data_IF_717938660337
#
_entry.id   IF_717938660337
#
_cell.length_a   1.000
_cell.length_b   1.000
_cell.length_c   1.000
_cell.angle_alpha   90.00
_cell.angle_beta   90.00
_cell.angle_gamma   90.00
#
_symmetry.space_group_name_H-M   'P 1'
#
loop_
_entity.id
_entity.type
_entity.pdbx_description
1 polymer ?
#
# COMPACT_ATOMS: atom_id res chain seq x y z
N UNK A 1 -27.05 -2.62 -13.33
CA UNK A 1 -26.44 -1.77 -13.17
C UNK A 1 -24.92 -1.56 -13.62
N UNK A 2 -24.20 -0.86 -14.55
CA UNK A 2 -22.71 -1.52 -14.54
C UNK A 2 -22.32 -0.49 -13.84
N UNK A 3 -21.91 -0.92 -12.45
CA UNK A 3 -21.33 0.34 -12.35
C UNK A 3 -19.79 0.22 -12.82
N UNK A 4 -19.15 1.62 -13.48
CA UNK A 4 -18.55 2.02 -14.28
C UNK A 4 -16.80 1.19 -13.21
N UNK A 5 -15.95 0.59 -14.19
CA UNK A 5 -15.33 -0.36 -13.12
C UNK A 5 -14.11 1.04 -12.99
N UNK A 6 -14.39 1.16 -11.71
CA UNK A 6 -13.24 2.14 -11.27
C UNK A 6 -12.01 1.47 -11.73
N UNK A 7 -10.72 2.29 -12.31
CA UNK A 7 -9.37 1.66 -13.02
C UNK A 7 -8.69 1.33 -11.75
N UNK A 8 -9.13 -0.48 -11.59
CA UNK A 8 -7.90 -1.18 -10.48
C UNK A 8 -6.74 -0.86 -11.22
N UNK A 9 -6.12 -0.61 -10.57
CA UNK A 9 -4.46 -0.78 -10.62
C UNK A 9 -3.85 -1.38 -9.63
N UNK A 10 -3.23 -2.74 -9.95
CA UNK A 10 -2.74 -3.83 -8.87
C UNK A 10 -4.08 -4.81 -8.35
N UNK A 11 -4.97 -4.64 -8.72
CA UNK A 11 -6.49 -4.93 -8.17
C UNK A 11 -6.47 -4.44 -6.83
N UNK A 12 -6.59 -3.30 -7.46
CA UNK A 12 -7.00 -2.15 -6.07
C UNK A 12 -7.81 -1.18 -6.26
N UNK A 13 -8.80 -0.44 -5.74
CA UNK A 13 -9.39 0.53 -6.23
C UNK A 13 -8.23 1.99 -6.20
N UNK A 14 -8.21 2.60 -7.22
CA UNK A 14 -7.12 4.08 -6.71
C UNK A 14 -7.75 4.93 -5.71
N UNK A 15 -9.09 4.60 -4.60
CA UNK A 15 -8.77 4.64 -3.43
C UNK A 15 -8.13 4.61 -2.28
N UNK A 16 -7.77 3.28 -2.49
CA UNK A 16 -7.46 2.87 -1.73
C UNK A 16 -5.66 2.59 -1.69
N UNK A 17 -5.57 2.65 -2.69
CA UNK A 17 -3.56 3.35 -3.41
C UNK A 17 -3.49 4.75 -2.71
N UNK A 18 -4.03 5.82 -3.27
CA UNK A 18 -4.38 7.22 -2.25
C UNK A 18 -4.22 7.13 -0.95
N UNK A 19 -5.29 6.28 0.28
CA UNK A 19 -4.91 6.26 1.22
C UNK A 19 -3.67 5.70 1.58
N UNK A 20 -3.33 4.65 1.06
CA UNK A 20 -1.64 3.91 1.37
C UNK A 20 -0.77 5.16 0.82
N UNK A 21 -0.90 5.72 0.20
CA UNK A 21 0.25 6.73 -0.62
C UNK A 21 0.60 7.91 0.02
N UNK A 22 -0.84 8.29 0.86
CA UNK A 22 -1.47 9.61 1.90
C UNK A 22 -0.81 9.22 2.98
N UNK A 23 -0.44 8.05 3.48
CA UNK A 23 0.02 7.58 4.76
C UNK A 23 1.31 8.10 4.62
N UNK A 24 2.14 7.20 3.68
CA UNK A 24 3.57 6.95 3.41
C UNK A 24 4.37 7.97 2.85
N UNK A 25 3.78 8.75 2.24
CA UNK A 25 4.32 10.10 2.05
C UNK A 25 4.23 11.39 3.10
N UNK A 26 3.85 11.10 4.12
CA UNK A 26 4.01 11.73 5.56
C UNK A 26 5.36 11.34 6.05
N UNK A 27 6.34 10.05 5.34
CA UNK A 27 7.23 10.20 6.28
C UNK A 27 8.55 10.35 5.40
N UNK A 28 9.13 11.53 5.53
CA UNK A 28 10.36 12.02 4.76
C UNK A 28 11.54 10.88 4.68
N UNK A 29 11.36 9.93 5.59
CA UNK A 29 12.77 9.12 5.62
C UNK A 29 12.65 7.94 4.83
N UNK A 30 11.25 8.00 4.15
CA UNK A 30 11.00 7.24 2.55
C UNK A 30 11.38 7.65 1.49
N UNK A 31 12.08 7.58 1.14
CA UNK A 31 12.77 7.89 -0.14
C UNK A 31 12.28 6.78 -1.48
N UNK A 32 12.23 5.96 -1.48
CA UNK A 32 11.09 5.36 -2.13
C UNK A 32 10.35 4.06 -1.92
N UNK A 33 9.16 4.00 -2.51
CA UNK A 33 8.15 2.50 -2.31
C UNK A 33 8.11 2.04 -3.60
N UNK A 34 8.03 0.14 -3.47
CA UNK A 34 7.87 -0.60 -4.66
C UNK A 34 7.11 -1.65 -4.00
N UNK A 35 5.42 -1.51 -4.87
CA UNK A 35 4.79 -2.71 -5.31
C UNK A 35 5.83 -4.24 -5.02
N UNK A 36 5.61 -5.24 -4.17
CA UNK A 36 6.17 -6.34 -4.56
C UNK A 36 4.80 -7.39 -4.93
N UNK A 37 5.07 -8.86 -4.45
CA UNK A 37 4.29 -9.81 -4.16
C UNK A 37 3.40 -9.94 -5.61
N UNK A 38 2.11 -10.75 -5.00
CA UNK A 38 1.24 -11.70 -6.39
C UNK A 38 0.40 -9.93 -6.62
N UNK A 39 0.42 -9.16 -6.67
CA UNK A 39 -0.27 -7.73 -7.24
C UNK A 39 0.89 -7.05 -7.99
N UNK A 40 2.09 -7.07 -7.52
CA UNK A 40 3.11 -6.69 -8.52
C UNK A 40 3.19 -7.85 -10.11
N UNK A 41 3.05 -9.09 -9.83
CA UNK A 41 2.96 -10.04 -10.61
C UNK A 41 1.65 -9.57 -11.56
N UNK A 42 0.54 -9.33 -11.52
CA UNK A 42 -0.84 -9.59 -11.47
C UNK A 42 -1.30 -10.80 -11.92
N UNK A 43 -0.81 -11.45 -10.40
CA UNK A 43 -1.54 -12.87 -10.05
C UNK A 43 -2.21 -13.15 -8.60
N UNK A 44 -2.29 -12.08 -8.78
CA UNK A 44 -3.16 -11.61 -7.06
C UNK A 44 -4.43 -12.89 -7.01
N UNK A 45 -4.99 -12.97 -5.54
CA UNK A 45 -6.53 -13.09 -5.58
C UNK A 45 -6.65 -12.50 -4.82
N UNK A 46 -8.43 -12.59 -4.64
CA UNK A 46 -9.36 -12.13 -3.85
C UNK A 46 -8.59 -12.15 -2.06
N UNK A 47 -8.43 -11.33 -1.51
CA UNK A 47 -7.81 -11.53 -0.18
C UNK A 47 -6.07 -11.61 -0.36
N UNK A 48 -5.19 -10.98 -1.16
CA UNK A 48 -3.94 -11.69 -1.58
C UNK A 48 -3.45 -9.93 -0.34
N UNK A 49 -2.43 -10.69 0.01
CA UNK A 49 -1.99 -9.40 1.03
C UNK A 49 -1.17 -7.76 -0.13
N UNK A 50 -0.70 -6.72 0.50
CA UNK A 50 -0.65 -5.80 -0.21
C UNK A 50 1.15 -5.27 0.09
N UNK A 51 2.10 -6.05 -0.20
CA UNK A 51 3.41 -6.10 -0.17
C UNK A 51 3.72 -4.82 -0.71
N UNK A 52 4.84 -4.07 0.14
CA UNK A 52 5.41 -3.12 -0.04
C UNK A 52 7.12 -3.17 0.58
N UNK A 53 7.65 -2.83 -0.20
CA UNK A 53 9.27 -2.48 0.09
C UNK A 53 9.57 -1.09 0.12
N UNK A 54 10.06 -0.67 1.39
CA UNK A 54 10.64 0.75 1.42
C UNK A 54 12.02 0.74 1.12
N UNK A 55 12.55 1.86 0.60
CA UNK A 55 13.96 1.87 0.65
C UNK A 55 14.13 3.48 1.61
N UNK A 56 14.55 3.25 2.68
CA UNK A 56 14.50 4.19 3.82
C UNK A 56 15.81 3.98 4.86
N UNK A 57 16.70 4.52 4.35
CA UNK A 57 18.01 4.43 5.14
C UNK A 57 18.08 5.21 6.41
N UNK A 58 17.20 5.74 6.58
CA UNK A 58 16.85 6.65 7.87
C UNK A 58 15.99 6.44 8.46
N UNK A 59 15.15 5.61 8.68
CA UNK A 59 13.74 4.87 9.51
C UNK A 59 14.30 4.46 10.40
N UNK A 60 13.82 4.82 11.38
CA UNK A 60 14.26 4.16 12.54
C UNK A 60 13.05 2.76 13.21
N UNK A 61 13.19 1.83 13.83
CA UNK A 61 12.27 0.71 13.92
C UNK A 61 10.87 1.05 14.67
N UNK A 62 11.45 2.19 15.68
CA UNK A 62 9.58 3.17 16.14
C UNK A 62 9.17 3.51 14.89
N UNK A 63 9.30 4.21 13.83
CA UNK A 63 9.03 4.78 13.03
C UNK A 63 8.11 3.91 11.73
N UNK A 64 9.07 2.60 11.61
CA UNK A 64 8.84 1.59 11.06
C UNK A 64 7.28 1.34 11.61
N UNK A 65 7.20 0.68 12.38
CA UNK A 65 6.12 0.43 13.50
C UNK A 65 4.63 1.43 13.56
N UNK A 66 5.43 2.77 13.61
CA UNK A 66 4.09 3.07 13.45
C UNK A 66 3.72 3.54 12.29
N UNK A 67 4.21 3.49 11.41
CA UNK A 67 3.40 3.12 9.59
C UNK A 67 2.91 1.76 9.56
N UNK A 68 3.50 0.67 10.36
CA UNK A 68 2.57 -0.26 10.49
C UNK A 68 1.38 -0.18 10.86
N UNK A 69 1.51 0.28 12.13
CA UNK A 69 0.05 0.73 12.81
C UNK A 69 -1.00 1.61 11.67
N UNK A 70 0.03 2.36 11.30
CA UNK A 70 -1.25 3.42 10.58
C UNK A 70 -1.80 2.82 9.44
N UNK A 71 -1.20 1.52 8.60
CA UNK A 71 -1.33 1.33 7.07
C UNK A 71 -2.31 0.21 7.87
N UNK A 72 -2.56 -0.61 8.87
CA UNK A 72 -3.71 -1.27 9.43
C UNK A 72 -4.62 -0.76 9.79
N UNK A 73 -4.65 0.32 10.33
CA UNK A 73 -5.42 1.50 10.66
C UNK A 73 -6.65 1.75 9.83
N UNK A 74 -6.24 1.46 8.09
CA UNK A 74 -7.03 1.70 7.21
C UNK A 74 -8.23 0.86 7.25
N UNK A 75 -8.48 -0.07 7.57
CA UNK A 75 -9.24 -1.21 7.69
C UNK A 75 -9.45 -1.60 6.09
N UNK A 76 -8.38 -2.10 5.44
CA UNK A 76 -8.71 -2.60 3.78
C UNK A 76 -9.06 -3.83 4.18
N UNK A 77 -9.79 -4.29 3.09
CA UNK A 77 -10.71 -5.17 3.14
C UNK A 77 -9.36 -6.78 2.46
N UNK A 78 -7.94 -6.47 2.52
CA UNK A 78 -7.19 -7.42 1.60
C UNK A 78 -5.81 -7.37 2.58
#
# INVERSE_FOLDING_TARGET
MSLAASELRYGLPESAIKKILGILSQYPEIEHVWLFGSRAKGNFRTGSDIDLCLEAPKLTLCKRLEIENRLDDLLLPW
#
